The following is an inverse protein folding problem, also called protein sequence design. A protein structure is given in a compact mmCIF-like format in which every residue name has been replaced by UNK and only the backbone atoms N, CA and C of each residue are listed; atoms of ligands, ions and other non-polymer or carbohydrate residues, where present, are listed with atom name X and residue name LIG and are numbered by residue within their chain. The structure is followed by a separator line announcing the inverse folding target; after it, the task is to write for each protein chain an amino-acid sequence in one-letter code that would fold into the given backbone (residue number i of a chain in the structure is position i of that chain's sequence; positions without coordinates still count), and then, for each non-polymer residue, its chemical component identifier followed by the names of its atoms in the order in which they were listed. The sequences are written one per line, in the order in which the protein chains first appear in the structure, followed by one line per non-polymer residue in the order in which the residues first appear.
data_IF_265994834148
#
_entry.id   IF_265994834148
#
_cell.length_a   1.000
_cell.length_b   1.000
_cell.length_c   1.000
_cell.angle_alpha   90.00
_cell.angle_beta   90.00
_cell.angle_gamma   90.00
#
_symmetry.space_group_name_H-M   'P 1'
#
loop_
_entity.id
_entity.type
_entity.pdbx_description
1 polymer ?
#
# COMPACT_ATOMS: atom_id res chain seq x y z
N UNK A 1 -15.92 8.86 10.52
CA UNK A 1 -14.70 7.46 10.13
C UNK A 1 -13.61 8.69 9.51
N UNK A 2 -12.39 8.65 10.01
CA UNK A 2 -11.26 9.64 9.54
C UNK A 2 -9.88 8.32 9.17
N UNK A 3 -9.61 8.67 8.56
CA UNK A 3 -8.48 7.34 7.44
C UNK A 3 -7.58 8.36 7.43
N UNK A 4 -6.14 8.03 8.02
CA UNK A 4 -5.01 8.49 8.19
C UNK A 4 -3.52 7.47 7.28
N UNK A 5 -3.52 7.99 6.27
CA UNK A 5 -2.12 7.38 6.04
C UNK A 5 -0.73 8.09 6.00
N UNK A 6 -0.16 7.16 6.52
CA UNK A 6 1.34 7.46 7.00
C UNK A 6 2.10 7.74 5.85
N UNK A 7 3.37 8.81 5.70
CA UNK A 7 4.34 8.47 4.89
C UNK A 7 4.90 7.34 4.56
N UNK A 8 4.42 7.46 3.34
CA UNK A 8 4.91 5.75 2.29
C UNK A 8 6.77 5.75 2.64
N UNK A 9 7.27 4.31 2.87
CA UNK A 9 8.29 4.06 2.68
C UNK A 9 8.76 3.47 1.36
N UNK A 10 9.96 3.89 0.63
CA UNK A 10 10.37 3.30 -0.74
C UNK A 10 10.94 2.03 0.30
N UNK A 11 11.00 0.93 -0.73
CA UNK A 11 11.88 -0.31 -0.44
C UNK A 11 12.04 -0.81 -2.39
N UNK A 12 13.66 -1.37 -1.88
CA UNK A 12 13.47 -2.27 -3.41
C UNK A 12 13.55 -3.59 -2.95
N UNK A 13 13.30 -4.14 -3.59
CA UNK A 13 13.48 -5.87 -4.00
C UNK A 13 14.00 -6.09 -5.07
N UNK A 14 14.48 -7.56 -4.85
CA UNK A 14 14.88 -7.95 -6.77
C UNK A 14 13.75 -9.65 -6.91
N UNK A 15 13.12 -9.07 -7.93
CA UNK A 15 12.60 -10.44 -8.63
C UNK A 15 13.65 -11.14 -9.18
N UNK A 16 13.80 -12.21 -8.32
CA UNK A 16 14.62 -13.63 -8.76
C UNK A 16 14.44 -13.88 -10.56
N UNK A 17 12.98 -14.40 -10.32
CA UNK A 17 12.65 -14.93 -11.52
C UNK A 17 12.99 -14.24 -12.91
N UNK A 18 13.05 -12.56 -12.25
CA UNK A 18 13.39 -11.69 -13.36
C UNK A 18 15.05 -11.29 -13.69
N UNK A 19 16.00 -11.88 -12.31
CA UNK A 19 17.21 -11.55 -12.43
C UNK A 19 18.24 -13.23 -13.29
N UNK A 20 17.45 -14.39 -13.43
CA UNK A 20 17.79 -15.31 -13.89
C UNK A 20 17.42 -15.03 -15.06
N UNK A 21 15.98 -14.73 -15.66
CA UNK A 21 15.86 -14.20 -17.18
C UNK A 21 17.03 -13.44 -17.60
N UNK A 22 17.07 -11.96 -16.90
CA UNK A 22 18.52 -11.34 -17.51
C UNK A 22 19.57 -11.85 -17.44
N UNK A 23 20.01 -12.83 -16.70
CA UNK A 23 21.41 -13.31 -16.37
C UNK A 23 21.68 -14.56 -17.89
N UNK A 24 20.69 -15.37 -18.24
CA UNK A 24 20.51 -16.17 -19.42
C UNK A 24 20.48 -15.59 -20.31
N UNK A 25 19.74 -13.94 -20.43
CA UNK A 25 19.53 -13.24 -22.01
C UNK A 25 20.30 -12.02 -22.43
N UNK A 26 20.93 -12.25 -21.69
CA UNK A 26 22.49 -10.61 -21.80
C UNK A 26 21.14 -9.39 -21.47
N UNK A 27 20.22 -8.99 -20.95
CA UNK A 27 19.07 -8.60 -20.36
C UNK A 27 19.77 -7.73 -19.53
N UNK A 28 19.03 -6.19 -19.27
CA UNK A 28 19.13 -5.19 -17.90
C UNK A 28 18.96 -5.79 -17.00
N UNK A 29 19.78 -5.95 -16.36
CA UNK A 29 19.34 -6.24 -14.46
C UNK A 29 18.46 -4.94 -13.63
N UNK A 30 18.48 -4.14 -13.93
CA UNK A 30 17.00 -2.72 -13.59
C UNK A 30 15.96 -3.73 -13.57
N UNK A 31 15.65 -4.36 -14.64
CA UNK A 31 13.85 -4.55 -15.23
C UNK A 31 13.81 -6.04 -14.02
N UNK A 32 14.89 -6.33 -13.31
CA UNK A 32 14.50 -7.94 -12.16
C UNK A 32 14.43 -6.17 -10.72
N UNK A 33 14.53 -5.04 -10.36
CA UNK A 33 14.40 -4.38 -9.42
C UNK A 33 13.03 -4.22 -9.05
N UNK A 34 12.13 -4.37 -8.12
CA UNK A 34 10.89 -4.34 -8.20
C UNK A 34 10.94 -2.69 -7.20
N UNK A 35 10.48 -1.51 -7.39
CA UNK A 35 10.11 -0.56 -6.21
C UNK A 35 8.75 -1.08 -5.95
N UNK A 36 9.31 -0.69 -4.41
CA UNK A 36 7.55 -0.63 -3.41
C UNK A 36 7.74 0.26 -2.08
N UNK A 37 6.09 0.85 -2.41
CA UNK A 37 5.57 1.67 -1.50
C UNK A 37 4.61 1.20 -0.21
N UNK A 38 5.71 1.73 1.21
CA UNK A 38 4.70 0.85 2.02
C UNK A 38 4.44 2.16 2.78
N UNK A 39 2.96 1.79 3.23
CA UNK A 39 2.69 3.01 4.32
C UNK A 39 1.65 2.46 5.20
N UNK A 40 1.49 2.71 6.85
CA UNK A 40 0.64 2.25 7.59
C UNK A 40 -0.20 2.97 7.36
N UNK A 41 -1.78 2.13 7.06
CA UNK A 41 -2.81 3.07 7.03
C UNK A 41 -3.78 2.65 8.43
N UNK A 42 -3.86 3.65 9.21
CA UNK A 42 -4.74 4.21 10.60
C UNK A 42 -6.76 4.27 9.91
N UNK A 43 -7.49 3.42 10.42
CA UNK A 43 -8.84 4.17 10.49
C UNK A 43 -9.27 3.77 11.61
N UNK A 44 -9.68 5.43 11.79
CA UNK A 44 -10.14 5.54 13.44
C UNK A 44 -11.49 5.69 13.13
N UNK A 45 -12.54 5.33 13.86
CA UNK A 45 -13.93 6.42 14.18
C UNK A 45 -14.99 6.22 15.64
N UNK A 46 -15.46 6.50 15.97
CA UNK A 46 -16.05 7.04 17.26
C UNK A 46 -17.86 6.45 17.08
N UNK A 47 -18.37 5.53 17.69
CA UNK A 47 -19.48 5.75 17.55
C UNK A 47 -20.10 6.07 19.15
N UNK A 48 -21.29 6.54 19.05
CA UNK A 48 -21.68 7.01 20.55
C UNK A 48 -21.31 5.87 21.93
N UNK A 49 -21.09 5.43 21.82
CA UNK A 49 -20.71 4.23 22.94
C UNK A 49 -19.08 3.71 22.70
N UNK A 50 -18.72 3.60 21.55
CA UNK A 50 -17.29 3.12 21.73
C UNK A 50 -16.65 3.46 20.36
N UNK A 51 -15.13 3.90 20.74
CA UNK A 51 -14.20 4.04 19.81
C UNK A 51 -13.50 2.89 19.27
N UNK A 52 -12.93 2.84 17.84
CA UNK A 52 -12.75 2.26 17.31
C UNK A 52 -11.57 2.87 15.99
N UNK A 53 -10.02 1.86 16.61
CA UNK A 53 -8.98 1.89 16.44
C UNK A 53 -8.37 1.12 15.21
N UNK A 54 -8.03 0.79 13.86
CA UNK A 54 -7.74 -0.46 13.48
C UNK A 54 -6.41 0.38 12.67
N UNK A 55 -5.70 -0.50 12.64
CA UNK A 55 -3.82 -0.36 11.40
C UNK A 55 -3.60 -1.22 10.93
N UNK A 56 -3.50 -0.83 9.26
CA UNK A 56 -2.96 -2.01 8.91
C UNK A 56 -1.97 -1.39 7.82
N UNK A 57 -1.19 -2.44 7.25
CA UNK A 57 -0.15 -2.42 6.34
C UNK A 57 -0.89 -2.49 5.22
N UNK A 58 -0.10 -0.93 4.01
CA UNK A 58 -1.06 -1.10 2.45
C UNK A 58 0.31 -0.74 1.71
N UNK A 59 0.72 -1.49 0.83
CA UNK A 59 1.92 -1.84 0.06
C UNK A 59 2.16 -2.18 -1.30
N UNK A 60 2.60 -0.96 -2.22
CA UNK A 60 2.33 -1.21 -3.73
C UNK A 60 3.16 -1.23 -4.48
N UNK A 61 3.50 -2.43 -5.38
CA UNK A 61 4.66 -2.43 -6.09
C UNK A 61 4.73 -1.71 -7.55
N UNK A 62 5.96 -0.95 -8.21
CA UNK A 62 5.03 0.28 -8.98
C UNK A 62 7.03 -0.25 -9.96
N UNK A 63 6.87 -0.13 -11.19
CA UNK A 63 7.86 -0.21 -12.53
C UNK A 63 7.87 1.25 -12.37
N UNK A 64 7.91 2.38 -12.35
CA UNK A 64 8.19 3.45 -12.93
C UNK A 64 8.26 4.73 -11.38
N UNK A 65 9.01 5.71 -11.24
CA UNK A 65 9.29 6.56 -10.27
C UNK A 65 8.39 7.48 -10.70
N UNK A 66 7.23 7.25 -11.37
CA UNK A 66 6.23 8.29 -11.63
C UNK A 66 4.87 8.33 -10.99
N UNK A 67 5.15 7.04 -10.15
CA UNK A 67 4.20 7.36 -8.76
C UNK A 67 4.05 8.09 -7.77
N UNK A 68 3.06 9.33 -8.32
CA UNK A 68 2.96 10.38 -6.82
C UNK A 68 2.49 9.92 -6.07
N UNK A 69 2.99 10.50 -4.70
CA UNK A 69 2.52 10.24 -3.27
C UNK A 69 0.82 10.23 -3.07
N UNK A 70 0.32 11.39 -3.72
CA UNK A 70 -0.85 11.67 -4.09
C UNK A 70 -1.99 10.12 -4.71
N UNK A 71 -1.11 10.20 -5.77
CA UNK A 71 -2.17 8.67 -6.35
C UNK A 71 -2.07 7.25 -5.33
N UNK A 72 -0.95 7.27 -4.53
CA UNK A 72 -0.68 6.22 -3.92
C UNK A 72 -1.35 6.13 -2.49
N UNK A 73 -1.73 7.45 -1.96
CA UNK A 73 -2.36 8.11 -1.12
C UNK A 73 -4.34 7.83 -0.73
N UNK A 74 -4.45 8.08 -2.41
CA UNK A 74 -5.77 7.98 -3.07
C UNK A 74 -6.13 6.95 -2.96
N UNK A 75 -5.34 5.12 -3.48
CA UNK A 75 -5.97 4.49 -3.79
C UNK A 75 -5.29 3.44 -2.15
N UNK A 76 -4.28 4.02 -1.31
CA UNK A 76 -4.81 3.38 0.44
C UNK A 76 -5.67 3.28 0.84
N UNK A 77 -6.36 5.36 0.52
CA UNK A 77 -7.76 5.23 1.14
C UNK A 77 -8.66 4.48 0.47
N UNK A 78 -8.75 4.42 -0.56
CA UNK A 78 -10.09 3.68 -0.98
C UNK A 78 -9.68 1.75 -1.10
N UNK A 79 -8.88 1.24 -0.90
CA UNK A 79 -8.23 0.66 -0.02
C UNK A 79 -9.34 0.27 1.61
N UNK A 80 -8.72 0.92 1.94
CA UNK A 80 -9.02 1.23 3.30
C UNK A 80 -10.45 1.06 3.56
N UNK A 81 -11.17 1.84 2.80
CA UNK A 81 -13.32 2.26 2.84
C UNK A 81 -13.44 0.86 2.61
N UNK A 82 -13.15 0.47 1.17
CA UNK A 82 -13.54 -0.94 1.38
C UNK A 82 -13.11 -1.96 1.84
N UNK A 83 -12.30 -2.22 2.69
CA UNK A 83 -11.87 -3.44 3.63
C UNK A 83 -12.66 -2.93 4.62
N UNK A 84 -12.81 -1.51 5.30
CA UNK A 84 -13.91 -1.70 6.43
C UNK A 84 -15.25 -1.99 6.54
N UNK A 85 -15.75 -1.35 4.96
CA UNK A 85 -16.82 -2.19 4.93
C UNK A 85 -17.68 -3.36 4.25
N UNK A 86 -16.21 -4.26 3.97
CA UNK A 86 -16.14 -5.37 3.96
C UNK A 86 -15.93 -6.51 5.11
N UNK A 87 -15.86 -5.16 6.21
CA UNK A 87 -15.24 -5.85 7.57
C UNK A 87 -16.81 -5.97 8.57
N UNK A 88 -17.78 -5.32 8.01
CA UNK A 88 -19.17 -4.77 8.68
C UNK A 88 -19.04 -4.39 9.66
N UNK A 89 -18.20 -3.85 10.04
CA UNK A 89 -17.89 -3.25 11.49
C UNK A 89 -19.10 -2.12 11.61
N UNK A 90 -19.88 -2.06 12.66
CA UNK A 90 -21.29 -1.23 12.93
C UNK A 90 -20.09 0.30 12.66
N UNK A 91 -21.33 1.00 11.86
CA UNK A 91 -21.25 2.12 11.13
C UNK A 91 -20.86 3.14 12.35
N UNK A 92 -19.56 3.73 12.63
CA UNK A 92 -18.91 4.61 13.44
C UNK A 92 -20.02 5.99 12.84
N UNK A 93 -21.33 5.91 13.34
CA UNK A 93 -22.36 7.19 12.78
C UNK A 93 -21.65 8.21 13.59
#
# INVERSE_FOLDING_TARGET
MNIEVAMPQKSNRIDKAKLELAKEGNGDFRVAIINTLTAKVVVAGISDVHGLKVSFEYSEDFVTDEVTLKAFNDRAVAFAEKTMKDLKIPMLT
#
